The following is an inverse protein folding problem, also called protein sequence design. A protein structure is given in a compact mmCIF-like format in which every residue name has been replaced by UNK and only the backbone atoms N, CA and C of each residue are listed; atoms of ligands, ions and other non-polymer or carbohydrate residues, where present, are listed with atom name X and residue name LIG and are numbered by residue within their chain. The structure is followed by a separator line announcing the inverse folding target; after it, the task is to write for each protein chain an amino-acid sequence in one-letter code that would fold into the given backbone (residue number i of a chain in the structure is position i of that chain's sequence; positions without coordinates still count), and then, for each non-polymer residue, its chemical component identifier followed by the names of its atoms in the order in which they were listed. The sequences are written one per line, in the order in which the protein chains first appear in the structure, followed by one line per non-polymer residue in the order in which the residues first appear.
data_IF_885621230953
#
_entry.id   IF_885621230953
#
_cell.length_a   1.000
_cell.length_b   1.000
_cell.length_c   1.000
_cell.angle_alpha   90.00
_cell.angle_beta   90.00
_cell.angle_gamma   90.00
#
_symmetry.space_group_name_H-M   'P 1'
#
loop_
_entity.id
_entity.type
_entity.pdbx_description
1 polymer ?
#
# COMPACT_ATOMS: atom_id res chain seq x y z
N UNK A 1 21.86 -3.41 24.82
CA UNK A 1 20.93 -4.29 23.88
C UNK A 1 20.73 -3.11 22.57
N UNK A 2 20.79 -3.50 21.69
CA UNK A 2 19.73 -2.85 20.26
C UNK A 2 18.68 -2.66 20.47
N UNK A 3 17.95 -2.02 20.72
CA UNK A 3 16.20 -1.93 20.59
C UNK A 3 15.95 -2.33 19.51
N UNK A 4 15.45 -3.82 18.96
CA UNK A 4 15.04 -4.03 17.66
C UNK A 4 13.79 -3.59 17.18
N UNK A 5 13.01 -2.09 17.77
CA UNK A 5 11.33 -2.23 17.35
C UNK A 5 11.03 -3.24 16.32
N UNK A 6 10.22 -3.54 16.96
CA UNK A 6 9.11 -4.75 15.82
C UNK A 6 8.83 -4.66 14.74
N UNK A 7 9.22 -4.76 13.77
CA UNK A 7 9.08 -4.27 12.36
C UNK A 7 7.97 -5.46 11.66
N UNK A 8 6.62 -4.48 11.77
CA UNK A 8 5.61 -5.44 11.61
C UNK A 8 5.22 -5.75 10.23
N UNK A 9 5.88 -4.54 9.47
CA UNK A 9 5.82 -5.09 7.97
C UNK A 9 6.75 -5.51 7.08
N UNK A 10 7.98 -6.00 7.98
CA UNK A 10 9.41 -6.59 7.37
C UNK A 10 9.37 -7.27 6.18
N UNK A 11 8.37 -8.38 6.35
CA UNK A 11 7.72 -9.24 5.09
C UNK A 11 7.19 -8.14 4.01
N UNK A 12 7.29 -8.13 2.47
CA UNK A 12 6.66 -7.28 2.21
C UNK A 12 5.44 -8.09 1.30
N UNK A 13 5.20 -8.88 1.47
CA UNK A 13 3.66 -9.20 1.04
C UNK A 13 2.40 -8.90 2.06
N UNK A 14 3.22 -9.21 3.41
CA UNK A 14 2.17 -8.91 4.64
C UNK A 14 2.33 -7.23 4.30
N UNK A 15 3.53 -6.22 4.11
CA UNK A 15 3.32 -4.35 3.36
C UNK A 15 2.00 -4.87 2.95
N UNK A 16 2.42 -5.11 1.58
CA UNK A 16 1.20 -5.30 -0.04
C UNK A 16 0.01 -5.49 0.67
N UNK A 17 0.30 -7.07 1.17
CA UNK A 17 -1.51 -6.89 1.78
C UNK A 17 -2.39 -5.65 2.84
N UNK A 18 -1.40 -5.60 3.17
CA UNK A 18 -2.18 -4.08 3.98
C UNK A 18 -2.05 -2.94 3.77
N UNK A 19 -1.34 -2.11 2.55
CA UNK A 19 -1.51 -1.85 1.69
C UNK A 19 -2.71 -1.62 0.45
N UNK A 20 -2.85 -2.60 0.28
CA UNK A 20 -4.48 -3.04 -0.41
C UNK A 20 -5.56 -3.20 0.39
N UNK A 21 -5.60 -3.52 1.35
CA UNK A 21 -6.84 -3.05 2.60
C UNK A 21 -6.92 -1.72 3.06
N UNK A 22 -5.95 -1.01 3.10
CA UNK A 22 -5.78 0.66 3.21
C UNK A 22 -6.42 1.04 2.01
N UNK A 23 -6.14 1.05 0.91
CA UNK A 23 -6.33 1.00 -0.46
C UNK A 23 -7.99 0.79 -0.75
N UNK A 24 -8.18 0.01 -0.51
CA UNK A 24 -9.53 -0.86 -0.47
C UNK A 24 -10.84 0.19 0.27
N UNK A 25 -10.52 0.65 1.02
CA UNK A 25 -11.35 1.47 2.04
C UNK A 25 -11.08 3.09 1.59
N UNK A 26 -10.62 3.79 0.46
CA UNK A 26 -10.79 5.07 0.13
C UNK A 26 -11.53 5.02 -0.89
N UNK A 27 -12.97 5.87 -0.64
CA UNK A 27 -13.35 6.16 -1.42
C UNK A 27 -12.46 6.24 -2.96
N UNK A 28 -12.38 6.41 -3.80
CA UNK A 28 -11.56 7.04 -4.83
C UNK A 28 -12.36 8.12 -5.60
N UNK A 29 -11.10 9.30 -6.14
CA UNK A 29 -11.67 10.04 -6.90
C UNK A 29 -11.61 9.83 -8.46
N UNK A 30 -11.23 10.65 -9.72
CA UNK A 30 -11.88 10.62 -11.03
C UNK A 30 -11.23 9.36 -11.46
N UNK A 31 -11.79 8.75 -12.16
CA UNK A 31 -11.08 7.53 -13.12
C UNK A 31 -10.05 6.45 -11.87
N UNK A 32 -11.15 6.42 -10.60
CA UNK A 32 -10.81 5.54 -9.64
C UNK A 32 -9.98 5.62 -8.83
N UNK A 33 -8.94 7.17 -9.17
CA UNK A 33 -7.63 7.36 -8.77
C UNK A 33 -7.54 7.45 -7.06
N UNK A 34 -6.83 6.92 -6.50
CA UNK A 34 -6.72 7.25 -5.06
C UNK A 34 -5.26 8.01 -4.52
N UNK A 35 -5.37 9.21 -3.87
CA UNK A 35 -4.29 9.89 -3.62
C UNK A 35 -3.36 8.83 -2.15
N UNK A 36 -1.95 8.76 -2.66
CA UNK A 36 -0.87 7.82 -2.19
C UNK A 36 -0.61 7.92 -0.62
N UNK A 37 -1.15 9.75 -0.34
CA UNK A 37 -0.92 10.03 1.34
C UNK A 37 -2.23 9.00 1.66
N UNK A 38 -3.08 8.63 1.39
CA UNK A 38 -4.59 8.49 2.38
C UNK A 38 -3.98 6.63 2.46
N UNK A 39 -3.26 6.21 1.92
CA UNK A 39 -2.45 4.78 1.69
C UNK A 39 -1.05 4.44 2.92
N UNK A 40 -0.29 5.72 2.75
CA UNK A 40 0.82 5.55 3.13
C UNK A 40 1.21 6.72 4.63
N UNK A 41 0.42 7.37 4.75
CA UNK A 41 0.14 7.84 6.20
C UNK A 41 -0.62 6.79 7.35
N UNK A 42 -1.56 6.19 6.97
CA UNK A 42 -2.17 5.19 7.77
C UNK A 42 -1.00 4.18 8.11
N UNK A 43 -0.55 3.42 6.61
CA UNK A 43 0.47 2.44 7.00
C UNK A 43 1.70 2.99 7.77
N UNK A 44 2.73 4.24 8.08
CA UNK A 44 3.93 4.50 8.66
C UNK A 44 3.17 4.94 10.07
N UNK A 45 2.42 5.67 10.25
CA UNK A 45 1.60 6.38 11.18
C UNK A 45 0.78 5.76 12.20
N UNK A 46 -0.12 4.94 11.96
CA UNK A 46 -0.99 4.56 12.43
C UNK A 46 -1.07 3.01 12.98
N UNK A 47 -0.48 2.38 11.43
CA UNK A 47 0.00 0.52 11.77
C UNK A 47 1.68 0.13 11.77
N UNK A 48 2.31 1.34 12.02
CA UNK A 48 3.47 1.36 12.83
C UNK A 48 4.68 0.62 11.45
N UNK A 49 4.06 0.40 10.25
CA UNK A 49 4.91 0.18 9.76
C UNK A 49 6.02 1.59 9.26
N UNK A 50 7.37 1.43 8.56
CA UNK A 50 8.42 2.56 7.68
C UNK A 50 7.94 2.48 6.65
N UNK A 51 8.35 3.78 6.23
CA UNK A 51 8.79 4.49 4.68
C UNK A 51 9.49 3.37 3.62
N UNK A 52 10.39 2.35 4.31
CA UNK A 52 11.22 1.72 3.33
C UNK A 52 10.25 0.29 3.36
N UNK A 53 9.41 0.21 4.46
CA UNK A 53 8.20 -1.58 4.19
C UNK A 53 7.63 -0.92 3.43
N UNK A 54 6.79 0.41 3.49
CA UNK A 54 5.68 0.69 2.53
C UNK A 54 6.45 0.73 1.03
N UNK A 55 7.65 1.28 1.28
CA UNK A 55 7.70 0.95 -0.58
C UNK A 55 8.32 -0.43 -1.31
N UNK A 56 8.75 -1.16 -0.06
CA UNK A 56 8.85 -2.72 -0.74
C UNK A 56 7.33 -3.17 -0.53
N UNK A 57 6.43 -3.24 0.48
CA UNK A 57 4.89 -3.81 -0.33
C UNK A 57 4.42 -2.76 -1.41
N UNK A 58 4.42 -2.06 -1.54
CA UNK A 58 3.58 -1.35 -3.00
C UNK A 58 4.39 -1.52 -3.95
N UNK A 59 5.98 -1.95 -4.05
CA UNK A 59 6.73 -2.02 -5.16
C UNK A 59 6.23 -3.73 -5.41
N UNK A 60 6.28 -4.43 -4.55
CA UNK A 60 5.13 -5.82 -4.67
C UNK A 60 4.24 -6.16 -5.13
N UNK A 61 2.86 -5.58 -4.41
CA UNK A 61 1.96 -5.00 -4.84
C UNK A 61 1.71 -4.60 -6.79
N UNK A 62 2.59 -3.88 -7.03
CA UNK A 62 2.90 -3.26 -8.69
C UNK A 62 3.36 -4.46 -9.20
N UNK A 63 4.09 -5.26 -8.85
CA UNK A 63 4.32 -6.70 -9.39
C UNK A 63 3.60 -7.87 -9.63
N UNK A 64 3.23 -8.10 -8.51
CA UNK A 64 1.80 -8.55 -8.32
C UNK A 64 0.41 -8.07 -9.76
N UNK A 65 0.50 -7.07 -9.68
CA UNK A 65 -0.58 -6.32 -10.46
C UNK A 65 -2.10 -6.08 -10.20
N UNK A 66 -1.90 -5.99 -8.44
CA UNK A 66 -2.71 -5.62 -7.74
C UNK A 66 -3.02 -4.06 -7.51
N UNK A 67 -2.09 -3.25 -8.09
CA UNK A 67 -1.72 -1.75 -7.76
C UNK A 67 -1.24 -1.30 -8.84
N UNK A 68 -1.59 -0.22 -9.75
CA UNK A 68 -1.84 0.84 -10.98
C UNK A 68 -0.40 2.07 -10.01
N UNK A 69 0.76 2.62 -10.32
CA UNK A 69 0.80 3.40 -9.66
C UNK A 69 0.73 4.31 -10.95
N UNK A 70 0.10 6.28 -11.02
CA UNK A 70 0.40 6.49 -11.63
C UNK A 70 1.96 7.55 -11.67
N UNK A 71 2.23 8.06 -13.18
CA UNK A 71 3.41 8.96 -13.20
C UNK A 71 3.82 9.68 -12.57
N UNK A 72 3.13 10.57 -11.94
CA UNK A 72 3.33 11.99 -11.14
C UNK A 72 3.79 10.77 -9.51
N UNK A 73 3.36 10.04 -9.12
CA UNK A 73 3.40 9.40 -7.74
C UNK A 73 2.71 10.17 -7.20
N UNK A 74 1.49 10.76 -7.26
CA UNK A 74 0.91 11.19 -6.51
C UNK A 74 -0.48 10.07 -6.41
N UNK A 75 -0.68 9.42 -7.26
CA UNK A 75 -1.58 8.86 -7.18
C UNK A 75 -1.50 7.03 -7.72
N UNK A 76 -2.59 5.95 -7.40
CA UNK A 76 -2.55 4.54 -7.07
C UNK A 76 -3.89 4.23 -7.87
N UNK A 77 -4.17 3.15 -8.31
CA UNK A 77 -5.20 2.37 -8.54
C UNK A 77 -5.60 1.14 -8.34
N UNK A 78 -6.39 0.07 -7.82
CA UNK A 78 -6.46 -0.59 -7.74
C UNK A 78 -7.02 -1.29 -9.13
N UNK A 79 -6.46 -2.20 -9.32
CA UNK A 79 -6.67 -2.82 -10.93
C UNK A 79 -7.94 -3.82 -10.68
N UNK A 80 -8.14 -4.30 -11.74
CA UNK A 80 -8.88 -5.84 -11.47
C UNK A 80 -8.56 -7.01 -10.79
N UNK A 81 -7.33 -7.13 -11.27
CA UNK A 81 -6.62 -7.85 -10.45
C UNK A 81 -6.20 -8.35 -8.51
N UNK A 82 -6.53 -6.83 -8.43
CA UNK A 82 -6.52 -6.42 -7.19
C UNK A 82 -7.28 -6.39 -6.53
N UNK A 83 -8.67 -6.09 -7.29
CA UNK A 83 -9.85 -6.05 -6.58
C UNK A 83 -10.72 -7.40 -6.53
N UNK A 84 -10.15 -8.69 -6.91
CA UNK A 84 -10.04 -9.85 -6.38
C UNK A 84 -9.56 -10.16 -5.17
N UNK A 85 -8.77 -9.63 -4.70
CA UNK A 85 -8.36 -9.83 -3.27
C UNK A 85 -9.90 -9.49 -2.13
N UNK A 86 -10.46 -8.94 -2.29
CA UNK A 86 -11.98 -8.51 -1.82
C UNK A 86 -13.34 -8.84 -2.25
N UNK A 87 -13.21 -9.93 -3.17
CA UNK A 87 -14.50 -10.28 -3.65
C UNK A 87 -14.51 -12.00 -3.10
#
# INVERSE_FOLDING_TARGET
MKYIEDRPYADPEKAARRIMELAHEVVPVQDGRIHVEKINYPFVFQDGGSPVEYGAGRALAIERGWLWMHESGTYVKITPEGAKLFA
#
